data_IF_892715391030
#
_entry.id   IF_892715391030
#
_cell.length_a   1.000
_cell.length_b   1.000
_cell.length_c   1.000
_cell.angle_alpha   90.00
_cell.angle_beta   90.00
_cell.angle_gamma   90.00
#
_symmetry.space_group_name_H-M   'P 1'
#
loop_
_entity.id
_entity.type
_entity.pdbx_description
1 polymer ?
#
# COMPACT_ATOMS: atom_id res chain seq x y z
N UNK A 1 -1.21 20.58 -1.61
CA UNK A 1 -1.05 20.27 -0.01
C UNK A 1 -1.35 18.89 0.75
N UNK A 2 -0.45 18.46 0.98
CA UNK A 2 -1.01 17.60 1.87
C UNK A 2 -2.00 17.53 2.98
N UNK A 3 -2.88 16.62 2.89
CA UNK A 3 -4.02 16.75 3.75
C UNK A 3 -3.82 16.64 5.28
N UNK A 4 -3.47 17.58 6.36
CA UNK A 4 -3.20 17.06 7.79
C UNK A 4 -3.75 16.09 8.12
N UNK A 5 -5.00 15.39 8.23
CA UNK A 5 -5.65 14.67 8.79
C UNK A 5 -5.59 13.17 8.35
N UNK A 6 -4.85 13.36 7.10
CA UNK A 6 -4.63 12.38 6.44
C UNK A 6 -2.89 11.98 6.79
N UNK A 7 -2.29 12.81 7.03
CA UNK A 7 -0.79 12.52 7.93
C UNK A 7 -1.14 11.90 8.98
N UNK A 8 -1.94 13.09 9.72
CA UNK A 8 -2.32 12.77 11.04
C UNK A 8 -2.59 10.93 11.55
N UNK A 9 -3.49 10.49 10.63
CA UNK A 9 -4.46 9.03 10.31
C UNK A 9 -3.36 8.16 9.95
N UNK A 10 -2.45 8.59 8.83
CA UNK A 10 -1.17 7.77 8.53
C UNK A 10 -0.29 7.40 9.93
N UNK A 11 0.06 8.12 10.88
CA UNK A 11 1.27 8.13 11.19
C UNK A 11 0.84 7.50 12.58
N UNK A 12 -0.79 7.63 12.99
CA UNK A 12 -1.65 7.02 14.06
C UNK A 12 -1.32 5.40 13.71
N UNK A 13 -1.25 4.79 12.63
CA UNK A 13 -1.48 3.27 11.97
C UNK A 13 0.16 2.77 11.70
N UNK A 14 0.90 3.86 11.65
CA UNK A 14 2.47 3.47 11.29
C UNK A 14 2.91 2.46 12.09
N UNK A 15 3.90 0.98 11.90
CA UNK A 15 4.56 0.39 12.37
C UNK A 15 6.15 0.46 11.96
N UNK A 16 6.17 -0.80 12.89
CA UNK A 16 8.07 -0.60 12.58
C UNK A 16 8.06 -1.41 11.07
N UNK A 17 9.07 -0.57 10.18
CA UNK A 17 8.93 -0.83 9.13
C UNK A 17 9.58 -2.39 8.34
N UNK A 18 9.08 -3.46 7.77
CA UNK A 18 9.46 -4.74 7.57
C UNK A 18 9.41 -4.84 6.24
N UNK A 19 10.44 -5.68 5.59
CA UNK A 19 10.56 -6.13 4.03
C UNK A 19 9.30 -7.25 3.93
N UNK A 20 8.42 -7.12 2.83
CA UNK A 20 7.59 -8.36 2.58
C UNK A 20 8.56 -8.85 1.26
N UNK A 21 7.80 -9.88 0.63
CA UNK A 21 8.45 -10.57 -0.94
C UNK A 21 7.29 -10.83 -1.54
N UNK A 22 6.74 -9.74 -2.23
CA UNK A 22 5.16 -10.61 -2.83
C UNK A 22 5.74 -10.97 -4.80
N UNK A 23 4.85 -11.92 -4.45
CA UNK A 23 4.49 -12.45 -6.53
C UNK A 23 2.99 -11.37 -7.04
N UNK A 24 4.09 -11.01 -8.10
CA UNK A 24 2.88 -10.55 -8.93
C UNK A 24 2.37 -11.63 -10.04
N UNK A 25 0.77 -11.88 -9.11
CA UNK A 25 0.79 -13.01 -9.90
C UNK A 25 0.01 -12.90 -11.12
N UNK A 26 -0.45 -11.67 -11.25
CA UNK A 26 -0.40 -11.20 -13.00
C UNK A 26 0.26 -11.13 -14.42
N UNK A 27 1.60 -11.34 -13.63
CA UNK A 27 2.63 -11.03 -14.40
C UNK A 27 2.55 -13.34 -14.95
N UNK A 28 3.22 -13.85 -15.99
CA UNK A 28 3.05 -15.01 -16.15
C UNK A 28 4.49 -15.72 -15.61
N UNK A 29 5.65 -15.19 -15.50
CA UNK A 29 7.04 -15.02 -15.11
C UNK A 29 6.34 -15.39 -13.39
N UNK A 30 5.72 -14.76 -12.69
CA UNK A 30 5.11 -14.71 -11.47
C UNK A 30 6.46 -13.77 -10.32
N UNK A 31 7.14 -12.95 -10.99
CA UNK A 31 7.81 -12.55 -10.21
C UNK A 31 8.11 -12.09 -9.16
N UNK A 32 8.67 -12.05 -8.10
CA UNK A 32 8.75 -11.31 -6.46
C UNK A 32 9.91 -10.06 -6.02
N UNK A 33 8.70 -9.53 -5.76
CA UNK A 33 9.29 -7.89 -5.89
C UNK A 33 9.45 -7.86 -4.22
N UNK A 34 10.51 -7.34 -3.67
CA UNK A 34 11.15 -6.75 -2.67
C UNK A 34 9.86 -5.63 -1.55
N UNK A 35 9.20 -5.79 -1.13
CA UNK A 35 8.47 -4.40 -0.24
C UNK A 35 8.76 -4.09 0.95
N UNK A 36 8.25 -2.94 1.62
CA UNK A 36 8.45 -2.76 2.94
C UNK A 36 7.08 -2.34 3.17
N UNK A 37 6.36 -3.09 4.55
CA UNK A 37 5.27 -2.60 4.75
C UNK A 37 5.38 -1.65 5.99
N UNK A 38 4.64 -0.30 6.00
CA UNK A 38 4.81 0.74 6.49
C UNK A 38 3.98 0.92 7.41
N UNK A 39 2.49 0.35 6.91
CA UNK A 39 1.24 0.79 7.77
C UNK A 39 0.46 -0.41 8.14
N UNK A 40 -0.18 -0.59 8.93
CA UNK A 40 -1.06 -1.92 8.97
C UNK A 40 -2.58 -1.02 9.11
N UNK A 41 -3.43 -1.24 8.52
CA UNK A 41 -4.64 -0.55 8.59
C UNK A 41 -5.38 -1.25 9.74
N UNK A 42 -5.30 -2.29 10.52
CA UNK A 42 -6.17 -3.04 11.29
C UNK A 42 -7.14 -3.87 10.77
N UNK A 43 -8.59 -3.66 10.69
CA UNK A 43 -9.56 -4.39 10.92
C UNK A 43 -9.74 -5.13 9.42
N UNK A 44 -9.28 -4.62 8.15
CA UNK A 44 -9.62 -5.74 7.44
C UNK A 44 -8.47 -6.31 6.49
N UNK A 45 -7.44 -6.77 7.61
CA UNK A 45 -5.91 -7.20 7.00
C UNK A 45 -5.24 -6.99 6.12
N UNK A 46 -5.51 -5.25 6.02
CA UNK A 46 -4.98 -4.51 4.66
C UNK A 46 -3.80 -3.51 5.22
N UNK A 47 -2.80 -3.93 4.67
CA UNK A 47 -1.58 -3.01 4.80
C UNK A 47 -1.10 -1.84 3.76
N UNK A 48 -0.31 -0.71 3.86
CA UNK A 48 0.16 0.23 2.85
C UNK A 48 1.94 -0.22 2.80
N UNK A 49 2.07 -0.33 1.82
CA UNK A 49 3.48 -0.79 1.22
C UNK A 49 4.03 -0.06 0.65
N UNK A 50 5.27 0.02 0.44
CA UNK A 50 6.36 1.28 -1.00
C UNK A 50 7.30 -0.47 -1.06
N UNK A 51 7.24 0.07 -2.55
CA UNK A 51 8.16 -1.11 -3.25
C UNK A 51 9.28 0.45 -3.95
N UNK A 52 10.38 -0.09 -3.76
CA UNK A 52 11.73 0.94 -3.97
C UNK A 52 11.76 0.67 -5.78
N UNK A 53 11.95 1.19 -6.54
CA UNK A 53 12.09 1.03 -7.82
C UNK A 53 10.22 0.77 -8.17
N UNK A 54 9.28 0.88 -7.82
CA UNK A 54 7.91 0.90 -8.51
C UNK A 54 7.45 -0.52 -8.16
N UNK A 55 6.48 -0.83 -8.81
CA UNK A 55 5.82 -2.22 -8.81
C UNK A 55 5.14 -2.50 -9.68
N UNK A 56 4.85 -4.09 -10.07
CA UNK A 56 4.37 -4.68 -11.72
C UNK A 56 4.25 -3.41 -13.21
N UNK A 57 3.15 -3.35 -13.60
CA UNK A 57 3.42 -2.75 -14.90
C UNK A 57 3.34 -1.29 -14.90
N UNK A 58 2.90 -0.50 -14.14
CA UNK A 58 3.13 0.90 -13.87
C UNK A 58 4.15 1.43 -12.97
N UNK A 59 5.14 0.76 -12.81
CA UNK A 59 6.07 1.17 -11.45
C UNK A 59 5.65 2.11 -10.46
N UNK A 60 4.68 1.87 -10.08
CA UNK A 60 3.90 2.75 -8.94
C UNK A 60 4.42 2.43 -7.57
N UNK A 61 5.23 3.10 -6.71
CA UNK A 61 5.82 2.57 -5.65
C UNK A 61 4.89 2.45 -4.25
N UNK A 62 3.49 2.48 -4.37
CA UNK A 62 2.60 2.99 -3.01
C UNK A 62 1.76 1.87 -3.51
N UNK A 63 1.48 0.75 -2.48
CA UNK A 63 0.07 -0.08 -2.30
C UNK A 63 -0.67 -0.67 -1.54
N UNK A 64 -1.61 -0.94 -1.67
CA UNK A 64 -2.78 -1.74 -0.83
C UNK A 64 -2.44 -3.11 -0.81
N UNK A 65 -1.95 -4.14 0.49
CA UNK A 65 -2.18 -5.60 -0.06
C UNK A 65 -2.70 -6.08 1.45
N UNK A 66 -2.87 -7.13 0.68
CA UNK A 66 -3.48 -8.28 2.28
C UNK A 66 -1.88 -8.69 2.56
N UNK A 67 -2.14 -8.85 4.43
CA UNK A 67 -1.13 -8.84 4.90
C UNK A 67 -1.34 -10.51 5.26
N UNK A 68 -2.42 -11.10 5.21
CA UNK A 68 -2.43 -12.52 5.45
C UNK A 68 -2.00 -13.59 3.99
N UNK A 69 -1.72 -12.91 2.65
CA UNK A 69 -1.12 -13.18 1.77
C UNK A 69 -0.09 -12.72 0.95
N UNK A 70 0.49 -13.58 0.41
CA UNK A 70 1.69 -13.94 -0.80
C UNK A 70 1.75 -12.82 -2.07
N UNK A 71 0.62 -12.61 -2.44
CA UNK A 71 0.43 -11.75 -3.31
C UNK A 71 0.45 -10.58 -3.33
N UNK A 72 0.28 -9.53 -4.25
CA UNK A 72 0.67 -8.04 -4.03
C UNK A 72 -0.77 -7.59 -4.84
N UNK A 73 -1.74 -8.28 -4.61
CA UNK A 73 -3.03 -7.75 -5.41
C UNK A 73 -3.08 -7.14 -7.08
N UNK A 74 -4.01 -6.83 -7.15
CA UNK A 74 -4.08 -6.55 -8.49
C UNK A 74 -3.44 -4.88 -8.91
N UNK A 75 -2.50 -4.79 -10.24
CA UNK A 75 -2.19 -3.50 -10.46
C UNK A 75 -2.71 -2.20 -10.21
N UNK A 76 -4.31 -1.77 -10.32
CA UNK A 76 -4.99 -1.33 -9.62
C UNK A 76 -4.91 -0.49 -8.29
N UNK A 77 -4.32 -1.16 -7.30
CA UNK A 77 -4.21 -1.18 -5.84
C UNK A 77 -2.47 -0.85 -5.77
N UNK A 78 -1.73 -0.18 -6.83
CA UNK A 78 -1.08 0.10 -6.68
C UNK A 78 -0.65 1.65 -7.10
N UNK A 79 -0.32 2.90 -6.38
CA UNK A 79 -0.40 4.08 -6.52
C UNK A 79 0.72 4.90 -7.12
N UNK A 80 0.76 6.15 -7.43
CA UNK A 80 2.36 7.05 -7.77
C UNK A 80 2.25 7.55 -6.52
N UNK A 81 1.54 7.92 -5.51
CA UNK A 81 1.49 8.91 -4.12
C UNK A 81 1.21 8.14 -3.37
N UNK A 82 1.59 8.01 -1.95
CA UNK A 82 1.06 7.86 -0.59
C UNK A 82 -0.51 8.32 -0.38
N UNK A 83 -0.49 9.40 -0.77
CA UNK A 83 -1.50 10.47 -0.74
C UNK A 83 -3.07 9.44 -1.63
N UNK A 84 -2.51 8.98 -2.38
CA UNK A 84 -3.28 8.39 -3.48
C UNK A 84 -3.84 7.41 -2.72
N UNK A 85 -3.08 6.56 -2.66
CA UNK A 85 -3.14 5.12 -2.10
C UNK A 85 -4.00 5.14 -0.38
N UNK A 86 -3.65 6.43 0.38
CA UNK A 86 -4.56 6.98 2.01
C UNK A 86 -5.58 6.99 1.05
N UNK A 87 -5.81 7.52 -0.02
CA UNK A 87 -7.44 8.56 -0.27
C UNK A 87 -8.08 6.82 -0.95
N UNK A 88 -7.41 6.18 -1.57
CA UNK A 88 -8.18 4.70 -1.72
C UNK A 88 -8.76 3.89 -1.16
N UNK A 89 -7.84 3.49 0.26
CA UNK A 89 -8.08 2.75 1.21
C UNK A 89 -9.58 3.00 2.12
N UNK A 90 -9.81 3.84 2.14
CA UNK A 90 -10.98 4.00 3.12
C UNK A 90 -11.32 4.38 4.20
N UNK A 91 -10.38 4.08 4.71
CA UNK A 91 -9.88 4.30 6.13
C UNK A 91 -9.70 5.54 6.98
N UNK A 92 -9.00 6.77 5.80
CA UNK A 92 -9.45 7.70 5.65
C UNK A 92 -10.46 8.67 5.52
N UNK A 93 -11.44 8.46 5.38
CA UNK A 93 -12.99 9.25 4.89
C UNK A 93 -12.86 10.20 5.93
N UNK A 94 -12.19 11.22 5.15
CA UNK A 94 -12.18 12.89 5.70
C UNK A 94 -13.90 12.83 5.63
N UNK A 95 -14.38 13.14 6.43
CA UNK A 95 -15.97 13.56 6.23
C UNK A 95 -16.00 14.75 5.41
N UNK A 96 -16.78 15.06 4.49
CA UNK A 96 -17.22 16.23 3.89
C UNK A 96 -18.56 16.87 4.47
N UNK A 97 -18.00 17.65 5.33
CA UNK A 97 -18.88 18.39 6.29
C UNK A 97 -18.98 19.63 5.21
#
# INVERSE_FOLDING_TARGET
MTDVRLVAAFESQRIPIRRLDLIWEWSKDQPIYPVWLVADLGENNVGVAFADGGYAAYGHPWGLIFLDDQYSGPDFSWYATLEECLRDSGYFEIGFD
#
